data_IF_932671134817
#
_entry.id   IF_932671134817
#
_cell.length_a   1.000
_cell.length_b   1.000
_cell.length_c   1.000
_cell.angle_alpha   90.00
_cell.angle_beta   90.00
_cell.angle_gamma   90.00
#
_symmetry.space_group_name_H-M   'P 1'
#
loop_
_entity.id
_entity.type
_entity.pdbx_description
1 polymer ?
#
# COMPACT_ATOMS: atom_id res chain seq x y z
N UNK A 1 10.05 -1.70 15.95
CA UNK A 1 8.97 -1.83 16.91
C UNK A 1 7.92 -0.95 16.65
N UNK A 2 6.30 -1.44 17.24
CA UNK A 2 5.37 -0.87 16.76
C UNK A 2 4.11 -1.55 15.48
N UNK A 3 4.91 -2.71 14.49
CA UNK A 3 4.28 -3.51 13.50
C UNK A 3 4.40 -4.67 13.84
N UNK A 4 2.72 -5.09 14.30
CA UNK A 4 3.29 -6.53 14.63
C UNK A 4 3.40 -7.69 13.10
N UNK A 5 2.75 -7.33 11.94
CA UNK A 5 3.14 -8.31 11.24
C UNK A 5 3.62 -7.34 10.10
N UNK A 6 4.73 -7.92 9.24
CA UNK A 6 5.16 -7.39 8.22
C UNK A 6 3.81 -7.21 6.79
N UNK A 7 3.72 -6.18 5.94
CA UNK A 7 2.69 -5.73 4.88
C UNK A 7 3.42 -5.61 3.75
N UNK A 8 2.81 -6.38 2.64
CA UNK A 8 3.36 -5.54 1.08
C UNK A 8 2.36 -5.05 0.57
N UNK A 9 3.18 -3.61 0.31
CA UNK A 9 2.09 -2.76 -0.54
C UNK A 9 2.90 -1.73 -1.25
N UNK A 10 2.34 -0.88 -2.20
CA UNK A 10 2.72 0.29 -2.89
C UNK A 10 2.07 0.99 -4.53
N UNK A 11 2.86 1.32 -4.86
CA UNK A 11 1.84 1.54 -6.59
C UNK A 11 1.89 -0.32 -7.08
N UNK A 12 0.70 -0.42 -7.43
CA UNK A 12 0.08 -1.00 -8.21
C UNK A 12 -0.70 -0.84 -10.05
N UNK A 13 -0.56 0.61 -9.65
CA UNK A 13 -1.32 0.81 -10.90
C UNK A 13 -0.74 1.92 -12.07
N UNK A 14 0.19 1.47 -12.87
CA UNK A 14 0.92 2.63 -13.73
C UNK A 14 0.74 3.51 -14.58
N UNK A 15 -1.11 3.72 -14.12
CA UNK A 15 -1.99 4.67 -14.52
C UNK A 15 -2.22 5.73 -13.31
N UNK A 16 -2.15 5.03 -11.86
CA UNK A 16 -2.18 5.66 -10.97
C UNK A 16 -0.91 6.09 -9.98
N UNK A 17 0.41 6.77 -10.35
CA UNK A 17 1.54 6.80 -9.74
C UNK A 17 1.37 7.36 -8.34
N UNK A 18 0.37 8.22 -8.24
CA UNK A 18 -0.05 8.78 -6.61
C UNK A 18 -0.67 7.93 -5.55
N UNK A 19 -1.09 6.47 -6.64
CA UNK A 19 -2.04 5.43 -5.21
C UNK A 19 -1.66 4.24 -5.02
N UNK A 20 -1.50 3.81 -4.30
CA UNK A 20 -0.49 2.79 -3.03
C UNK A 20 -1.56 1.79 -2.48
N UNK A 21 -1.76 0.23 -2.70
CA UNK A 21 -2.22 -0.47 -1.79
C UNK A 21 -1.67 -1.58 -0.93
N UNK A 22 -2.13 -1.24 0.44
CA UNK A 22 -2.03 -2.52 1.27
C UNK A 22 -2.75 -3.00 2.27
N UNK A 23 -2.94 -4.33 1.84
CA UNK A 23 -1.82 -5.28 2.00
C UNK A 23 -2.09 -5.83 0.82
N UNK A 24 -1.20 -6.33 -0.42
CA UNK A 24 -1.27 -6.85 -1.34
C UNK A 24 -0.68 -8.47 -1.54
N UNK A 25 -1.03 -9.08 -0.05
CA UNK A 25 -0.56 -10.30 -0.46
C UNK A 25 0.21 -11.72 0.81
N UNK A 26 0.54 -10.02 1.56
CA UNK A 26 0.89 -10.83 3.20
C UNK A 26 -0.05 -11.65 4.54
N UNK A 27 -1.19 -10.84 4.61
CA UNK A 27 -1.80 -11.02 5.35
C UNK A 27 -3.26 -11.31 5.25
N UNK A 28 -3.79 -12.39 5.15
CA UNK A 28 -5.18 -12.94 4.49
C UNK A 28 -5.92 -13.02 5.72
N UNK A 29 -6.30 -13.19 7.28
CA UNK A 29 -6.87 -12.65 8.18
C UNK A 29 -6.50 -11.21 8.81
N UNK A 30 -7.16 -10.63 8.98
CA UNK A 30 -6.87 -9.31 9.82
C UNK A 30 -7.67 -8.93 10.69
N UNK A 31 -7.03 -8.26 11.68
CA UNK A 31 -7.75 -7.12 12.39
C UNK A 31 -8.19 -5.84 12.19
N UNK A 32 -8.97 -5.05 12.56
CA UNK A 32 -9.06 -3.93 12.24
C UNK A 32 -7.65 -2.63 12.33
N UNK A 33 -7.31 -2.99 13.81
CA UNK A 33 -5.90 -2.28 14.20
C UNK A 33 -4.61 -2.55 12.99
N UNK A 34 -4.81 -3.67 12.54
CA UNK A 34 -4.02 -4.09 11.70
C UNK A 34 -3.74 -3.57 9.99
N UNK A 35 -5.28 -3.15 9.85
CA UNK A 35 -5.65 -2.27 8.56
C UNK A 35 -5.22 -1.01 8.90
N UNK A 36 -5.68 -0.12 10.36
CA UNK A 36 -4.75 0.70 10.84
C UNK A 36 -3.25 1.24 10.47
N UNK A 37 -2.58 0.11 11.03
CA UNK A 37 -1.61 0.29 10.60
C UNK A 37 -1.17 0.02 9.36
N UNK A 38 -1.63 -0.63 8.18
CA UNK A 38 -1.38 -0.70 6.82
C UNK A 38 -1.39 1.13 6.28
N UNK A 39 -2.79 1.15 7.13
CA UNK A 39 -2.86 3.08 6.39
C UNK A 39 -2.28 3.90 6.77
N UNK A 40 -1.53 3.74 8.04
CA UNK A 40 0.29 4.42 8.66
C UNK A 40 1.19 3.90 7.74
N UNK A 41 1.20 2.76 7.37
CA UNK A 41 2.68 2.91 6.22
C UNK A 41 2.42 3.37 5.01
N UNK A 42 1.06 3.24 4.92
CA UNK A 42 0.75 3.72 3.20
C UNK A 42 1.14 5.51 3.23
N UNK A 43 0.52 5.86 4.16
CA UNK A 43 0.99 7.59 4.38
C UNK A 43 1.76 7.72 5.22
N UNK A 44 2.85 7.29 5.02
CA UNK A 44 4.39 7.31 5.21
C UNK A 44 5.04 7.19 3.86
N UNK A 45 4.75 5.87 2.85
CA UNK A 45 4.85 5.88 1.60
C UNK A 45 4.56 6.86 1.13
N UNK A 46 3.43 7.54 1.02
CA UNK A 46 3.00 8.82 0.45
C UNK A 46 3.70 10.16 0.43
N UNK A 47 3.77 10.38 1.94
CA UNK A 47 4.86 11.35 1.90
C UNK A 47 6.13 11.51 1.70
N UNK A 48 6.56 9.84 1.80
CA UNK A 48 8.53 10.08 2.08
C UNK A 48 8.78 9.71 0.55
N UNK A 49 8.14 8.91 -0.17
CA UNK A 49 8.23 8.83 -1.56
C UNK A 49 7.74 9.64 -2.91
N UNK A 50 6.59 9.55 -2.36
CA UNK A 50 5.65 10.26 -3.37
C UNK A 50 5.35 12.09 -3.36
N UNK A 51 5.85 12.80 -2.08
CA UNK A 51 5.78 13.73 -1.49
C UNK A 51 4.81 14.31 -1.43
N UNK A 52 3.82 13.85 -0.68
CA UNK A 52 1.98 13.97 -0.62
C UNK A 52 1.98 14.34 0.77
N UNK A 53 1.81 15.47 1.64
CA UNK A 53 1.68 15.65 2.83
C UNK A 53 0.67 15.09 3.84
N UNK A 54 -0.26 15.37 3.14
CA UNK A 54 -1.49 14.54 3.42
C UNK A 54 -2.61 13.28 2.41
N UNK A 55 -1.66 12.77 2.34
CA UNK A 55 -2.58 11.51 1.67
C UNK A 55 -3.96 10.99 2.19
N UNK A 56 -4.63 11.00 1.03
CA UNK A 56 -5.98 9.83 1.39
C UNK A 56 -6.26 9.38 1.44
N UNK A 57 -6.60 8.29 2.26
CA UNK A 57 -6.74 6.67 2.85
C UNK A 57 -8.09 6.57 2.33
N UNK A 58 -8.24 5.63 2.09
CA UNK A 58 -9.90 4.54 1.71
C UNK A 58 -9.79 3.35 1.96
N UNK A 59 -10.62 2.99 2.26
CA UNK A 59 -10.91 1.45 2.50
C UNK A 59 -11.44 1.06 1.68
N UNK A 60 -10.84 0.10 0.54
CA UNK A 60 -11.69 -0.89 0.10
C UNK A 60 -12.86 -1.69 0.30
N UNK A 61 -13.92 -1.56 -0.21
CA UNK A 61 -14.97 -2.17 0.15
C UNK A 61 -16.09 -2.42 -1.02
N UNK A 62 -17.56 -2.83 -0.46
CA UNK A 62 -18.82 -3.20 -1.72
C UNK A 62 -19.35 -2.32 -1.67
N UNK A 63 -19.42 -1.15 -1.07
CA UNK A 63 -20.41 0.20 -0.96
C UNK A 63 -19.69 0.74 -0.08
N UNK A 64 -20.19 1.71 -0.69
CA UNK A 64 -19.55 3.05 -0.27
C UNK A 64 -20.05 3.85 1.64
N UNK A 65 -21.31 3.19 1.86
CA UNK A 65 -22.02 3.69 3.01
C UNK A 65 -21.26 2.97 4.32
N UNK A 66 -20.63 3.43 5.52
CA UNK A 66 -20.39 3.23 6.68
C UNK A 66 -20.58 1.56 7.19
N UNK A 67 -21.77 1.01 6.95
CA UNK A 67 -22.22 -0.64 7.40
C UNK A 67 -22.06 -1.26 6.31
N UNK A 68 -21.92 -0.91 4.99
CA UNK A 68 -21.04 -2.22 3.96
C UNK A 68 -19.73 -2.77 4.53
N UNK A 69 -19.99 -3.90 3.78
CA UNK A 69 -18.68 -4.81 4.01
C UNK A 69 -18.92 -5.83 4.80
N UNK A 70 -17.83 -6.71 5.06
CA UNK A 70 -18.03 -7.51 6.17
C UNK A 70 -17.54 -6.89 7.68
N UNK A 71 -17.27 -7.84 9.01
CA UNK A 71 -16.93 -7.25 10.05
C UNK A 71 -15.89 -6.69 10.36
N UNK A 72 -14.32 -7.08 9.53
CA UNK A 72 -13.21 -6.04 9.04
C UNK A 72 -13.45 -5.54 8.95
N UNK A 73 -14.36 -4.73 7.55
CA UNK A 73 -14.61 -3.73 6.94
C UNK A 73 -15.37 -2.08 7.47
N UNK A 74 -16.37 -2.93 8.40
CA UNK A 74 -17.17 -2.60 9.29
C UNK A 74 -16.15 -1.60 10.59
N UNK A 75 -15.62 -2.35 11.53
CA UNK A 75 -14.90 -2.24 12.39
C UNK A 75 -13.35 -1.51 11.93
N UNK A 76 -12.89 -1.78 10.95
CA UNK A 76 -11.92 -0.70 10.36
C UNK A 76 -12.59 0.48 9.71
N UNK A 77 -13.62 0.70 9.65
CA UNK A 77 -13.91 2.12 8.97
C UNK A 77 -14.18 2.87 10.06
N UNK A 78 -14.69 2.69 11.33
CA UNK A 78 -14.75 3.48 12.38
C UNK A 78 -14.01 3.97 12.80
N UNK A 79 -12.81 3.37 13.17
CA UNK A 79 -11.44 3.44 13.43
C UNK A 79 -10.92 4.69 12.99
N UNK A 80 -10.91 4.33 11.12
CA UNK A 80 -10.71 5.21 10.48
C UNK A 80 -10.87 6.53 10.46
N UNK A 81 -12.30 6.60 10.66
CA UNK A 81 -13.14 8.02 10.68
C UNK A 81 -12.74 8.51 12.20
N UNK A 82 -12.52 8.01 13.38
CA UNK A 82 -11.92 8.51 14.58
C UNK A 82 -10.38 9.02 14.53
N UNK A 83 -10.16 8.21 13.40
CA UNK A 83 -8.22 8.61 13.63
C UNK A 83 -7.72 10.26 12.71
N UNK A 84 -6.81 10.58 12.80
CA UNK A 84 -6.38 11.81 11.99
C UNK A 84 -5.98 11.58 11.27
N UNK A 85 -6.08 10.44 10.08
CA UNK A 85 -6.07 10.04 8.86
C UNK A 85 -6.76 11.05 8.23
N UNK A 86 -6.59 11.39 6.55
CA UNK A 86 -7.24 12.05 5.96
C UNK A 86 -8.20 11.21 5.27
N UNK A 87 -9.05 10.38 6.23
CA UNK A 87 -9.97 9.27 5.79
C UNK A 87 -10.79 9.96 5.00
N UNK A 88 -11.44 9.38 3.59
CA UNK A 88 -12.35 9.41 2.58
C UNK A 88 -13.31 8.77 2.28
N UNK A 89 -13.19 7.27 3.24
CA UNK A 89 -14.81 6.60 3.76
C UNK A 89 -14.33 5.32 2.79
N UNK A 90 -15.07 4.43 2.41
CA UNK A 90 -14.57 3.15 1.76
C UNK A 90 -14.92 3.83 0.23
N UNK A 91 -14.03 2.92 -0.56
CA UNK A 91 -13.97 2.89 -2.09
C UNK A 91 -14.50 1.33 -2.68
N UNK A 92 -15.00 1.48 -3.69
CA UNK A 92 -15.62 0.93 -4.20
C UNK A 92 -14.06 0.41 -5.26
N UNK A 93 -14.50 -1.49 -5.99
CA UNK A 93 -13.66 -1.47 -6.85
C UNK A 93 -13.47 -0.84 -8.42
N UNK A 94 -15.21 -0.41 -8.96
CA UNK A 94 -14.73 1.06 -10.15
C UNK A 94 -14.27 1.86 -9.88
N UNK A 95 -14.50 2.31 -8.36
CA UNK A 95 -14.00 4.02 -8.00
C UNK A 95 -12.45 3.80 -7.75
N UNK A 96 -11.80 2.93 -8.02
CA UNK A 96 -10.16 2.91 -7.36
C UNK A 96 -9.59 3.40 -8.64
N UNK A 97 -9.89 3.46 -9.90
CA UNK A 97 -9.27 3.92 -10.91
C UNK A 97 -9.49 5.61 -11.05
N UNK A 98 -10.65 6.20 -10.36
CA UNK A 98 -10.61 7.70 -10.44
C UNK A 98 -9.65 8.55 -9.72
N UNK A 99 -8.78 7.38 -8.84
CA UNK A 99 -7.33 7.77 -8.35
C UNK A 99 -7.58 9.34 -7.29
N UNK A 100 -9.45 9.03 -6.35
CA UNK A 100 -9.40 10.25 -5.41
C UNK A 100 -8.82 9.67 -4.20
N UNK A 101 -8.22 8.37 -3.64
CA UNK A 101 -7.47 7.82 -2.67
C UNK A 101 -5.83 8.00 -3.04
N UNK A 102 -4.87 8.28 -2.30
CA UNK A 102 -3.50 8.09 -2.21
C UNK A 102 -3.24 6.66 -1.22
N UNK A 103 -4.06 6.31 -0.74
CA UNK A 103 -3.88 4.87 0.01
C UNK A 103 -4.96 4.20 -0.20
N UNK A 104 -4.83 2.89 -0.28
CA UNK A 104 -6.19 2.04 -0.61
C UNK A 104 -5.76 0.67 0.34
N UNK A 105 -6.51 0.54 1.35
CA UNK A 105 -6.19 -0.17 2.82
C UNK A 105 -7.33 -1.87 2.30
N UNK A 106 -6.61 -2.52 2.62
CA UNK A 106 -7.22 -3.95 2.51
C UNK A 106 -6.59 -5.30 3.07
N UNK A 107 -7.07 -6.48 3.52
CA UNK A 107 -6.55 -7.19 3.79
C UNK A 107 -5.93 -7.90 2.42
N UNK A 108 -4.91 -8.87 3.11
CA UNK A 108 -4.40 -9.32 2.08
C UNK A 108 -4.91 -10.44 0.96
N UNK A 109 -6.49 -10.45 1.07
CA UNK A 109 -6.93 -11.69 0.22
C UNK A 109 -7.84 -10.58 -0.90
N UNK A 110 -8.12 -9.27 -0.47
CA UNK A 110 -9.04 -8.46 -1.28
C UNK A 110 -7.74 -7.83 -2.10
N UNK A 111 -6.61 -7.69 -1.62
CA UNK A 111 -5.53 -6.97 -2.20
C UNK A 111 -4.79 -7.85 -3.25
N UNK A 112 -4.70 -9.15 -2.95
CA UNK A 112 -3.66 -9.97 -3.92
C UNK A 112 -4.72 -10.31 -5.28
N UNK A 113 -6.03 -9.96 -4.84
CA UNK A 113 -6.70 -10.96 -5.62
C UNK A 113 -6.80 -9.76 -6.89
N UNK A 114 -7.13 -7.91 -6.56
CA UNK A 114 -7.08 -6.77 -6.75
C UNK A 114 -5.85 -6.74 -7.68
N UNK A 115 -4.67 -7.08 -7.42
CA UNK A 115 -3.25 -7.46 -7.93
C UNK A 115 -2.81 -8.55 -9.32
N UNK A 116 -3.68 -9.76 -8.97
CA UNK A 116 -3.71 -10.55 -10.25
C UNK A 116 -4.89 -10.23 -11.13
N UNK A 117 -5.98 -9.37 -10.79
CA UNK A 117 -6.94 -9.00 -11.42
C UNK A 117 -6.09 -7.59 -12.65
N UNK A 118 -5.46 -7.11 -12.03
CA UNK A 118 -4.63 -6.16 -12.79
C UNK A 118 -3.92 -6.99 -13.66
N UNK A 119 -3.11 -7.36 -12.89
CA UNK A 119 -1.92 -8.29 -13.78
C UNK A 119 -2.75 -8.70 -15.09
N UNK A 120 -3.68 -9.28 -15.00
CA UNK A 120 -4.54 -9.92 -16.10
C UNK A 120 -5.03 -9.80 -17.24
N UNK A 121 -5.28 -8.14 -17.04
CA UNK A 121 -5.95 -7.22 -18.08
C UNK A 121 -4.92 -6.31 -18.72
N UNK A 122 -3.50 -6.90 -18.00
CA UNK A 122 -2.39 -6.13 -18.57
C UNK A 122 -2.37 -4.18 -18.62
N UNK A 123 -2.78 -4.48 -17.51
CA UNK A 123 -2.39 -2.60 -16.99
C UNK A 123 -0.81 -2.85 -16.24
N UNK A 124 -0.54 -3.93 -16.09
CA UNK A 124 1.35 -3.87 -15.64
C UNK A 124 1.86 -3.70 -17.28
N UNK A 125 1.38 -4.55 -18.22
CA UNK A 125 2.25 -5.14 -19.63
C UNK A 125 2.51 -4.26 -20.74
N UNK A 126 1.63 -2.95 -20.60
CA UNK A 126 1.03 -1.85 -21.45
C UNK A 126 2.56 -0.85 -21.83
N UNK A 127 3.22 -0.91 -20.85
CA UNK A 127 4.82 -0.36 -21.43
C UNK A 127 5.54 -0.90 -22.00
N UNK A 128 4.71 -1.33 -23.58
CA UNK A 128 5.54 -2.08 -24.46
C UNK A 128 5.46 -1.25 -25.61
N UNK A 129 6.24 0.12 -24.69
CA UNK A 129 6.72 1.25 -26.09
C UNK A 129 8.08 1.47 -25.12
N UNK A 130 7.91 1.11 -23.61
CA UNK A 130 8.90 1.75 -22.74
C UNK A 130 10.38 1.01 -22.71
N UNK A 131 11.32 1.16 -23.52
CA UNK A 131 12.25 0.43 -23.80
C UNK A 131 13.24 0.45 -22.22
N UNK A 132 12.65 1.24 -21.39
CA UNK A 132 13.62 1.45 -19.81
C UNK A 132 12.56 0.26 -18.76
N UNK A 133 12.61 -0.73 -19.28
CA UNK A 133 12.06 -1.81 -18.11
C UNK A 133 11.02 -1.32 -17.26
N UNK A 134 10.04 -1.39 -17.80
CA UNK A 134 8.32 -1.62 -16.83
C UNK A 134 8.37 -1.87 -15.57
N UNK A 135 8.36 -1.34 -14.92
CA UNK A 135 8.39 -1.89 -13.16
C UNK A 135 7.09 -3.26 -13.23
N UNK A 136 7.44 -4.24 -13.76
CA UNK A 136 6.55 -6.12 -13.71
C UNK A 136 6.27 -6.03 -12.34
N UNK A 137 5.64 -4.57 -11.77
CA UNK A 137 4.62 -5.20 -10.54
C UNK A 137 5.84 -5.56 -9.40
N UNK A 138 5.73 -5.98 -8.10
CA UNK A 138 6.63 -5.77 -6.80
C UNK A 138 6.21 -4.91 -5.90
N UNK A 139 6.80 -5.06 -4.79
CA UNK A 139 5.99 -4.27 -3.79
C UNK A 139 7.80 -4.41 -2.53
N UNK A 140 7.76 -3.39 -1.77
CA UNK A 140 8.23 -3.38 -0.39
C UNK A 140 7.17 -3.96 0.79
N UNK A 141 8.13 -4.64 1.40
CA UNK A 141 7.96 -5.36 2.50
C UNK A 141 8.21 -4.74 3.54
N UNK A 142 6.87 -3.98 4.52
CA UNK A 142 7.36 -3.45 5.39
C UNK A 142 7.21 -3.94 7.06
N UNK A 143 7.66 -3.27 8.05
CA UNK A 143 7.86 -4.19 9.52
C UNK A 143 8.51 -4.99 10.00
N UNK A 144 9.67 -4.77 8.72
CA UNK A 144 11.29 -5.61 8.52
C UNK A 144 12.16 -4.72 9.18
N UNK A 145 13.15 -4.98 10.12
CA UNK A 145 14.44 -4.78 10.04
C UNK A 145 15.35 -4.09 9.21
N UNK A 146 14.84 -3.61 8.11
CA UNK A 146 15.70 -3.76 6.61
C UNK A 146 14.95 -3.42 5.38
N UNK A 147 15.37 -3.26 4.62
CA UNK A 147 14.60 -2.73 2.72
C UNK A 147 14.70 -4.52 2.54
N UNK A 148 13.31 -4.85 1.83
CA UNK A 148 13.16 -5.77 1.71
C UNK A 148 11.77 -5.95 0.32
N UNK A 149 12.81 -6.06 -1.34
CA UNK A 149 12.00 -5.59 -1.84
C UNK A 149 11.22 -7.26 -2.20
N UNK A 150 9.98 -7.62 -2.89
CA UNK A 150 9.35 -8.74 -4.02
C UNK A 150 8.82 -8.21 -4.74
N UNK A 151 9.89 -9.13 -5.68
CA UNK A 151 9.58 -9.20 -7.02
C UNK A 151 8.47 -10.15 -7.94
N UNK A 152 8.38 -9.26 -8.69
CA UNK A 152 7.23 -10.38 -9.25
C UNK A 152 8.14 -11.62 -10.22
N UNK A 153 7.06 -12.91 -10.10
CA UNK A 153 7.76 -14.42 -10.38
C UNK A 153 8.17 -14.34 -12.07
N UNK A 154 7.88 -13.54 -13.11
CA UNK A 154 8.26 -13.35 -14.91
C UNK A 154 8.90 -11.86 -14.28
N UNK A 155 9.85 -11.65 -12.95
CA UNK A 155 10.96 -10.75 -13.36
C UNK A 155 12.03 -10.79 -14.16
N UNK A 156 12.34 -10.25 -15.17
CA UNK A 156 13.79 -11.04 -15.85
C UNK A 156 14.69 -10.05 -15.32
N UNK A 157 16.51 -10.12 -15.86
CA UNK A 157 17.47 -9.36 -15.39
C UNK A 157 17.45 -7.84 -15.33
N UNK A 158 16.93 -6.92 -16.37
CA UNK A 158 16.70 -5.57 -15.88
C UNK A 158 15.88 -5.17 -15.18
N UNK A 159 14.82 -5.88 -15.22
CA UNK A 159 13.86 -5.54 -13.75
C UNK A 159 14.54 -5.76 -12.69
N UNK A 160 15.39 -7.13 -12.29
CA UNK A 160 15.83 -7.30 -10.66
C UNK A 160 16.99 -6.19 -10.59
N UNK A 161 17.83 -5.60 -11.59
CA UNK A 161 19.01 -4.72 -11.58
C UNK A 161 18.13 -3.30 -11.43
N UNK A 162 16.77 -2.92 -11.83
CA UNK A 162 16.27 -1.43 -11.50
C UNK A 162 15.86 -1.75 -10.27
N UNK A 163 15.15 -2.64 -9.59
CA UNK A 163 14.85 -3.37 -8.06
C UNK A 163 15.95 -3.02 -7.01
N UNK A 164 17.23 -3.81 -7.74
CA UNK A 164 18.28 -3.43 -6.80
C UNK A 164 19.00 -2.13 -6.63
N UNK A 165 18.76 -1.38 -7.42
CA UNK A 165 19.22 0.49 -7.78
C UNK A 165 17.70 1.29 -7.17
N UNK A 166 16.53 0.94 -7.53
CA UNK A 166 15.50 1.52 -6.23
C UNK A 166 15.97 1.18 -4.45
N UNK A 167 16.55 -0.44 -4.32
CA UNK A 167 16.51 -0.55 -3.23
C UNK A 167 17.76 0.26 -2.42
N UNK A 168 18.81 0.63 -3.53
CA UNK A 168 19.80 1.28 -2.78
C UNK A 168 19.86 2.78 -2.34
N UNK A 169 19.05 3.44 -3.31
CA UNK A 169 18.81 4.65 -3.35
C UNK A 169 17.60 5.30 -2.32
N UNK A 170 16.94 3.94 -1.82
CA UNK A 170 16.02 3.81 -0.68
C UNK A 170 16.32 3.65 0.53
N UNK A 171 17.49 3.18 0.80
CA UNK A 171 18.92 2.75 1.69
C UNK A 171 19.60 3.89 2.09
N UNK A 172 20.01 4.86 0.71
CA UNK A 172 20.93 5.43 1.38
C UNK A 172 20.00 6.92 1.78
N UNK A 173 18.69 6.57 1.12
CA UNK A 173 18.04 8.02 1.87
C UNK A 173 17.60 7.90 3.05
N UNK A 174 17.96 7.04 3.86
CA UNK A 174 17.86 6.32 5.22
C UNK A 174 16.27 6.28 5.64
N UNK A 175 15.18 5.43 4.35
CA UNK A 175 14.16 5.21 4.77
C UNK A 175 13.76 4.56 5.60
N UNK A 176 14.39 3.58 6.01
CA UNK A 176 14.09 2.50 7.01
C UNK A 176 14.27 3.44 8.45
N UNK A 177 14.90 4.24 8.86
CA UNK A 177 15.34 4.35 9.72
C UNK A 177 14.36 5.87 10.13
N UNK A 178 13.87 6.92 9.49
CA UNK A 178 13.11 7.65 8.59
C UNK A 178 11.80 6.98 9.50
N UNK A 179 11.54 5.89 8.64
CA UNK A 179 10.04 5.24 9.24
C UNK A 179 9.94 4.57 10.69
N UNK A 180 10.76 4.16 11.02
CA UNK A 180 10.87 4.07 12.25
C UNK A 180 10.84 4.96 13.35
N UNK A 181 11.20 6.29 13.06
CA UNK A 181 10.61 6.93 13.78
C UNK A 181 9.73 7.51 13.90
N UNK A 182 9.05 7.71 12.28
CA UNK A 182 7.81 8.26 12.34
C UNK A 182 6.86 7.43 12.55
N UNK A 183 7.15 5.66 12.67
CA UNK A 183 6.32 5.18 13.17
C UNK A 183 6.14 5.29 14.78
N UNK A 184 7.24 5.15 15.40
CA UNK A 184 6.81 5.29 17.14
C UNK A 184 6.26 6.65 17.24
N UNK A 185 6.25 7.53 16.62
CA UNK A 185 5.48 8.96 17.01
C UNK A 185 4.21 8.67 16.58
N UNK A 186 3.61 8.06 15.38
CA UNK A 186 2.41 7.82 15.20
C UNK A 186 1.67 6.49 15.63
N UNK A 187 2.35 5.47 16.81
CA UNK A 187 2.05 4.51 17.54
C UNK A 187 1.22 5.10 18.83
N UNK A 188 1.96 5.94 19.17
CA UNK A 188 1.18 6.80 20.13
C UNK A 188 -0.43 7.46 20.15
N UNK A 189 0.01 7.87 19.01
CA UNK A 189 -1.42 8.57 18.76
C UNK A 189 -2.96 7.56 18.32
N UNK A 190 -2.28 6.47 17.86
CA UNK A 190 -2.84 5.18 17.85
C UNK A 190 -3.71 4.60 18.61
N UNK A 191 -2.46 4.27 19.71
CA UNK A 191 -2.69 3.14 20.92
C UNK A 191 -3.29 3.77 21.80
N UNK A 192 -3.95 5.61 22.21
CA UNK A 192 -3.98 6.42 23.20
C UNK A 192 -5.90 6.47 22.70
#
# INVERSE_FOLDING_TARGET
>A
EGIERPVIGGAIFDDLPNTVVFDCGVNMDCKPYQLMTFALIGSLYCRKLLDIENPKVGLINIGAEAEKGNRLTIETYRLLKESSFNFIGNVEGNQIMEGNANVLVCDAFVGNVLFKFVESIGMFHDSAGREDGADLGGGIIWGVNGLVRKLHGASRAPHVALKIQHARMAVEAGLVNTLKSDMSEMTGEIGA
#
